data_IF_245318278163
#
_entry.id   IF_245318278163
#
_cell.length_a   1.000
_cell.length_b   1.000
_cell.length_c   1.000
_cell.angle_alpha   90.00
_cell.angle_beta   90.00
_cell.angle_gamma   90.00
#
_symmetry.space_group_name_H-M   'P 1'
#
loop_
_entity.id
_entity.type
_entity.pdbx_description
1 polymer ?
#
# COMPACT_ATOMS: atom_id res chain seq x y z
N UNK A 1 -4.12 0.31 21.46
CA UNK A 1 -4.21 1.32 19.96
C UNK A 1 -3.49 1.06 18.76
N UNK A 2 -4.17 1.17 17.92
CA UNK A 2 -3.21 1.05 16.75
C UNK A 2 -2.35 1.91 16.19
N UNK A 3 -1.51 1.84 15.01
CA UNK A 3 -0.32 2.50 14.91
C UNK A 3 -0.95 4.01 14.46
N UNK A 4 -1.99 4.26 13.99
CA UNK A 4 -2.76 5.33 13.26
C UNK A 4 -3.05 6.11 14.57
N UNK A 5 -3.72 5.25 15.61
CA UNK A 5 -4.19 6.56 16.93
C UNK A 5 -2.54 6.97 17.59
N UNK A 6 -1.89 6.03 17.62
CA UNK A 6 -1.03 6.52 18.33
C UNK A 6 0.10 7.62 17.67
N UNK A 7 0.14 7.83 15.92
CA UNK A 7 0.38 8.76 15.33
C UNK A 7 -0.15 9.81 15.31
N UNK A 8 -1.53 10.31 15.45
CA UNK A 8 -2.11 11.09 15.90
C UNK A 8 -2.50 11.53 16.98
N UNK A 9 -1.97 10.79 17.65
CA UNK A 9 -1.87 10.94 19.56
C UNK A 9 -0.75 11.35 20.02
N UNK A 10 0.59 11.27 19.59
CA UNK A 10 1.98 11.80 19.42
C UNK A 10 2.29 12.99 18.56
N UNK A 11 1.96 13.31 17.73
CA UNK A 11 2.11 13.91 16.24
C UNK A 11 1.19 14.89 16.12
N UNK A 12 0.41 16.51 16.03
CA UNK A 12 -0.85 17.27 16.00
C UNK A 12 -0.82 17.90 14.56
N UNK A 13 0.64 17.90 13.82
CA UNK A 13 0.70 18.71 12.95
C UNK A 13 1.67 18.18 12.26
N UNK A 14 2.12 18.32 10.62
CA UNK A 14 3.30 18.29 9.73
C UNK A 14 3.34 16.54 9.73
N UNK A 15 2.09 16.13 9.49
CA UNK A 15 2.09 14.24 9.33
C UNK A 15 2.02 14.68 8.19
N UNK A 16 3.25 13.78 7.56
CA UNK A 16 3.17 13.24 6.18
C UNK A 16 3.45 11.92 5.95
N UNK A 17 2.22 12.18 4.52
CA UNK A 17 1.63 10.74 4.02
C UNK A 17 2.00 10.63 2.93
N UNK A 18 2.69 9.60 2.26
CA UNK A 18 3.18 8.97 0.44
C UNK A 18 2.52 8.35 0.19
N UNK A 19 1.94 8.33 -0.73
CA UNK A 19 1.18 7.19 -1.85
C UNK A 19 2.24 6.09 -2.46
N UNK A 20 2.31 5.05 -2.32
CA UNK A 20 2.73 4.16 -3.60
C UNK A 20 1.89 2.93 -4.09
N UNK A 21 2.23 2.68 -5.56
CA UNK A 21 1.37 1.63 -5.82
C UNK A 21 2.47 0.65 -5.71
N UNK A 22 1.76 -0.43 -5.17
CA UNK A 22 2.45 -1.79 -5.11
C UNK A 22 2.74 -2.57 -6.44
N UNK A 23 3.92 -2.76 -6.50
CA UNK A 23 4.28 -3.76 -7.66
C UNK A 23 4.83 -2.69 -8.84
N UNK A 24 5.12 -1.34 -8.35
CA UNK A 24 6.03 -0.29 -9.34
C UNK A 24 7.00 0.27 -8.71
N UNK A 25 8.02 0.70 -9.76
CA UNK A 25 8.12 0.30 -11.11
C UNK A 25 8.41 -1.27 -11.36
N UNK A 26 8.59 -2.10 -10.58
CA UNK A 26 9.16 -3.14 -10.66
C UNK A 26 8.35 -4.41 -9.74
N UNK A 27 7.99 -5.25 -9.86
CA UNK A 27 7.33 -6.37 -8.97
C UNK A 27 7.91 -6.15 -7.30
N UNK A 28 8.97 -6.35 -6.89
CA UNK A 28 9.76 -6.16 -6.10
C UNK A 28 10.34 -5.18 -5.46
N UNK A 29 9.47 -4.30 -5.73
CA UNK A 29 9.79 -2.93 -5.47
C UNK A 29 9.39 -2.52 -4.44
N UNK A 30 7.81 -2.69 -3.71
CA UNK A 30 6.93 -2.51 -2.41
C UNK A 30 8.00 -2.36 -1.77
N UNK A 31 8.37 -3.76 -1.18
CA UNK A 31 8.74 -3.60 -0.12
C UNK A 31 10.45 -2.42 0.49
N UNK A 32 11.11 -2.34 -0.95
CA UNK A 32 12.06 -1.08 -0.74
C UNK A 32 11.49 0.29 -0.39
N UNK A 33 10.26 0.15 -1.23
CA UNK A 33 10.14 1.65 -1.59
C UNK A 33 9.41 2.08 0.19
N UNK A 34 8.73 1.09 0.31
CA UNK A 34 8.40 1.30 2.68
C UNK A 34 9.58 1.71 3.24
N UNK A 35 10.61 0.82 2.96
CA UNK A 35 11.65 0.92 4.10
C UNK A 35 12.36 2.27 3.43
N UNK A 36 12.33 3.00 2.43
CA UNK A 36 12.80 4.35 1.87
C UNK A 36 12.25 5.51 2.69
N UNK A 37 10.91 4.78 2.46
CA UNK A 37 9.77 5.98 2.87
C UNK A 37 9.76 6.50 4.06
N UNK A 38 10.23 5.13 5.26
CA UNK A 38 10.01 5.18 6.49
C UNK A 38 11.71 6.00 7.08
N UNK A 39 12.67 5.16 5.96
CA UNK A 39 14.26 6.20 6.64
C UNK A 39 13.89 7.35 6.54
N UNK A 40 13.25 8.47 5.05
CA UNK A 40 13.31 9.20 4.96
C UNK A 40 12.43 10.37 5.53
N UNK A 41 11.66 9.49 6.88
CA UNK A 41 11.00 10.64 7.84
C UNK A 41 8.90 10.56 7.47
N UNK A 42 9.05 9.59 6.17
CA UNK A 42 7.40 9.56 6.24
C UNK A 42 6.52 9.54 7.65
N UNK A 43 5.86 9.75 7.71
CA UNK A 43 4.99 9.33 9.19
C UNK A 43 4.21 8.14 8.60
N UNK A 44 3.13 8.52 7.99
CA UNK A 44 2.65 7.25 7.49
C UNK A 44 2.64 7.00 6.10
N UNK A 45 2.12 5.77 5.23
CA UNK A 45 1.77 5.38 4.06
C UNK A 45 0.82 4.89 3.73
N UNK A 46 0.50 5.16 2.01
CA UNK A 46 -0.93 4.52 1.59
C UNK A 46 0.30 3.59 0.43
N UNK A 47 -0.53 2.48 0.61
CA UNK A 47 0.20 1.44 -0.58
C UNK A 47 -1.39 1.05 -1.48
N UNK A 48 -1.18 1.14 -2.77
CA UNK A 48 -1.94 1.24 -3.65
C UNK A 48 -2.35 -0.54 -4.21
N UNK A 49 -3.18 -0.71 -4.11
CA UNK A 49 -3.43 -2.20 -4.87
C UNK A 49 -3.70 -2.00 -5.88
N UNK A 50 -2.68 -2.57 -7.14
CA UNK A 50 -3.18 -2.48 -8.44
C UNK A 50 -4.46 -3.45 -8.73
N UNK A 51 -5.20 -2.38 -9.69
CA UNK A 51 -6.77 -2.70 -9.90
C UNK A 51 -6.66 -2.41 -11.98
N UNK A 52 -7.19 -3.54 -12.87
CA UNK A 52 -7.70 -3.26 -14.58
C UNK A 52 -8.27 -1.97 -14.68
N UNK A 53 -9.11 -1.38 -13.62
CA UNK A 53 -9.88 -0.56 -14.52
C UNK A 53 -10.05 0.38 -13.35
N UNK A 54 -9.57 1.41 -13.19
CA UNK A 54 -8.96 2.27 -11.90
C UNK A 54 -9.62 3.61 -12.54
N UNK A 55 -10.66 3.59 -12.43
CA UNK A 55 -11.66 4.86 -13.30
C UNK A 55 -11.80 6.61 -12.40
N UNK A 56 -11.43 5.84 -11.25
CA UNK A 56 -11.96 6.95 -10.15
C UNK A 56 -10.13 7.93 -10.09
N UNK A 57 -9.09 6.99 -10.58
CA UNK A 57 -7.45 7.83 -10.42
C UNK A 57 -7.76 8.56 -11.87
N UNK A 58 -6.34 9.43 -11.54
CA UNK A 58 -6.01 10.44 -12.68
C UNK A 58 -4.96 9.48 -13.57
N UNK A 59 -4.20 10.44 -14.79
CA UNK A 59 -3.60 9.69 -15.45
C UNK A 59 -2.42 9.21 -14.99
N UNK A 60 -1.46 9.86 -14.05
CA UNK A 60 -0.39 8.94 -13.44
C UNK A 60 -1.02 7.96 -12.42
N UNK A 61 -1.49 7.70 -11.73
CA UNK A 61 -2.18 6.70 -11.09
C UNK A 61 -2.24 5.24 -11.74
N UNK A 62 -3.39 5.75 -12.70
CA UNK A 62 -3.44 4.68 -14.00
C UNK A 62 -2.41 4.19 -14.64
N UNK A 63 -1.29 4.96 -14.69
CA UNK A 63 0.39 4.25 -15.44
C UNK A 63 0.83 3.72 -14.20
N UNK A 64 0.75 3.75 -13.08
CA UNK A 64 1.19 3.06 -12.44
C UNK A 64 0.64 1.78 -11.86
N UNK A 65 -0.46 1.91 -11.98
CA UNK A 65 -1.52 0.43 -12.26
C UNK A 65 -1.16 -0.72 -12.85
N UNK A 66 -0.97 0.22 -14.61
CA UNK A 66 -0.88 -0.41 -15.22
C UNK A 66 0.29 -1.61 -15.49
N UNK A 67 1.54 -0.16 -15.31
CA UNK A 67 2.82 -1.15 -15.02
C UNK A 67 2.69 -2.00 -13.88
N UNK A 68 2.25 -1.92 -12.92
CA UNK A 68 1.95 -2.70 -11.75
C UNK A 68 1.78 -4.18 -12.15
N UNK A 69 0.56 -4.21 -13.32
CA UNK A 69 -0.35 -5.07 -13.03
C UNK A 69 0.77 -6.47 -14.45
N UNK A 70 1.10 -4.98 -15.53
CA UNK A 70 2.00 -6.01 -16.25
C UNK A 70 3.10 -6.47 -16.06
N UNK A 71 3.95 -6.12 -14.90
CA UNK A 71 4.88 -6.92 -14.14
C UNK A 71 3.97 -8.13 -13.21
N UNK A 72 2.88 -7.92 -13.10
CA UNK A 72 2.47 -9.46 -12.62
C UNK A 72 2.09 -9.67 -11.56
N UNK A 73 2.24 -8.03 -10.89
CA UNK A 73 1.08 -7.65 -9.30
C UNK A 73 0.05 -8.47 -8.94
N UNK A 74 -0.32 -8.89 -8.25
CA UNK A 74 -1.94 -9.49 -7.58
C UNK A 74 -2.19 -9.31 -6.37
N UNK A 75 -3.36 -9.30 -5.82
CA UNK A 75 -3.77 -9.08 -4.19
C UNK A 75 -2.85 -10.01 -3.48
N UNK A 76 -3.02 -11.58 -4.28
CA UNK A 76 -2.18 -12.73 -3.61
C UNK A 76 -0.78 -12.23 -3.08
N UNK A 77 -0.11 -11.85 -4.41
CA UNK A 77 1.58 -11.67 -4.23
C UNK A 77 1.74 -10.54 -3.36
N UNK A 78 0.73 -9.13 -3.08
CA UNK A 78 1.00 -8.31 -2.16
C UNK A 78 0.66 -9.12 -1.19
N UNK A 79 0.07 -9.61 -0.71
CA UNK A 79 -0.38 -10.02 0.68
C UNK A 79 0.67 -11.16 1.20
N UNK A 80 1.42 -11.38 0.12
CA UNK A 80 2.88 -12.43 0.13
C UNK A 80 4.15 -11.61 0.79
N UNK A 81 4.19 -10.88 -0.24
CA UNK A 81 5.57 -9.50 0.37
C UNK A 81 5.38 -9.01 1.44
N UNK A 82 3.84 -8.46 1.85
CA UNK A 82 3.76 -8.09 3.32
C UNK A 82 3.37 -9.07 4.33
N UNK A 83 4.16 -10.25 4.43
CA UNK A 83 3.35 -11.55 5.48
C UNK A 83 4.46 -11.02 6.70
N UNK A 84 5.55 -10.80 6.57
CA UNK A 84 6.63 -10.19 7.42
C UNK A 84 7.04 -8.43 7.74
N UNK A 85 6.23 -7.68 6.96
CA UNK A 85 6.87 -6.61 6.92
C UNK A 85 6.92 -5.97 8.25
N UNK A 86 5.97 -6.27 9.14
CA UNK A 86 6.77 -5.34 10.42
C UNK A 86 8.01 -5.75 10.92
N UNK A 87 8.79 -6.44 10.56
CA UNK A 87 9.37 -6.83 11.26
C UNK A 87 10.74 -5.22 10.76
N UNK A 88 10.22 -5.02 9.85
CA UNK A 88 10.93 -3.75 9.41
C UNK A 88 10.52 -2.22 9.17
N UNK A 89 8.78 -2.56 9.07
CA UNK A 89 8.39 -1.26 8.63
C UNK A 89 7.49 -1.05 10.01
N UNK A 90 7.69 -0.07 10.72
CA UNK A 90 7.29 0.60 12.25
C UNK A 90 5.78 1.58 11.57
N UNK A 91 5.64 2.39 10.64
CA UNK A 91 4.90 3.48 10.76
C UNK A 91 3.74 2.79 10.12
N UNK A 92 2.13 3.61 10.32
CA UNK A 92 0.83 2.99 9.88
C UNK A 92 0.99 3.05 8.06
N UNK A 93 0.57 1.83 7.34
CA UNK A 93 0.41 1.39 6.05
C UNK A 93 -0.83 1.30 6.16
N UNK A 94 -1.51 2.39 5.14
CA UNK A 94 -3.06 2.17 4.85
C UNK A 94 -3.19 1.49 3.15
N UNK A 95 -3.49 0.37 3.46
CA UNK A 95 -4.35 -0.29 1.94
C UNK A 95 -5.23 0.66 0.83
N UNK A 96 -4.91 0.91 0.23
CA UNK A 96 -5.61 1.63 -0.78
C UNK A 96 -6.07 1.23 -2.14
N UNK A 97 -7.48 0.86 -2.68
CA UNK A 97 -8.03 0.16 -3.73
C UNK A 97 -9.36 0.06 -3.46
N UNK A 98 -9.69 -0.73 -4.59
CA UNK A 98 -11.10 -0.65 -5.73
C UNK A 98 -11.75 -1.50 -4.40
N UNK A 99 -13.08 -1.36 -4.47
CA UNK A 99 -13.84 -2.73 -3.47
C UNK A 99 -13.72 -4.19 -4.14
N UNK A 100 -14.20 -4.04 -6.00
CA UNK A 100 -14.09 -5.15 -6.49
C UNK A 100 -13.27 -6.21 -6.36
N UNK A 101 -11.78 -5.84 -5.94
CA UNK A 101 -10.53 -7.00 -5.54
C UNK A 101 -10.78 -7.57 -4.30
N UNK A 102 -11.12 -6.96 -3.39
CA UNK A 102 -11.55 -6.93 -2.03
C UNK A 102 -12.82 -7.56 -1.84
N UNK A 103 -14.06 -8.06 -2.63
CA UNK A 103 -15.36 -8.46 -2.54
C UNK A 103 -14.70 -9.87 -3.32
N UNK A 104 -14.30 -9.93 -3.89
CA UNK A 104 -13.72 -11.09 -5.23
C UNK A 104 -12.65 -12.29 -3.94
N UNK A 105 -11.86 -11.54 -3.09
CA UNK A 105 -11.54 -12.24 -2.21
C UNK A 105 -11.82 -12.64 -1.23
N UNK A 106 -13.06 -11.90 -0.63
CA UNK A 106 -14.28 -12.62 0.48
C UNK A 106 -13.93 -11.26 1.54
N UNK A 107 -14.63 -10.53 1.98
CA UNK A 107 -14.14 -9.42 2.85
C UNK A 107 -13.54 -10.18 4.12
N UNK A 108 -14.19 -10.56 4.89
CA UNK A 108 -13.76 -11.56 5.76
C UNK A 108 -12.00 -12.11 5.69
N UNK A 109 -11.84 -12.46 4.73
CA UNK A 109 -10.78 -13.16 4.48
C UNK A 109 -9.73 -11.99 3.41
N UNK A 110 -10.03 -10.52 3.48
CA UNK A 110 -9.02 -9.86 2.86
C UNK A 110 -9.01 -9.17 4.52
N UNK A 111 -9.73 -9.22 5.08
CA UNK A 111 -9.78 -8.25 6.58
C UNK A 111 -8.76 -9.43 7.20
N UNK A 112 -8.40 -11.24 7.47
CA UNK A 112 -7.59 -11.65 8.55
C UNK A 112 -6.32 -11.84 7.46
N UNK A 113 -6.11 -11.90 6.02
CA UNK A 113 -4.89 -11.44 5.22
C UNK A 113 -3.63 -10.60 5.96
#
# INVERSE_FOLDING_TARGET
MNRLEILFSTKKHHILNVYGTAGYPKLNSTLEMMRSLQECGADMMELGMPYSDPLADGPVIQHSNAIALSNGMTMQKLFSVLKDFRKEIHIPVILMGYLNPVLQKKKEKFCAA
#
